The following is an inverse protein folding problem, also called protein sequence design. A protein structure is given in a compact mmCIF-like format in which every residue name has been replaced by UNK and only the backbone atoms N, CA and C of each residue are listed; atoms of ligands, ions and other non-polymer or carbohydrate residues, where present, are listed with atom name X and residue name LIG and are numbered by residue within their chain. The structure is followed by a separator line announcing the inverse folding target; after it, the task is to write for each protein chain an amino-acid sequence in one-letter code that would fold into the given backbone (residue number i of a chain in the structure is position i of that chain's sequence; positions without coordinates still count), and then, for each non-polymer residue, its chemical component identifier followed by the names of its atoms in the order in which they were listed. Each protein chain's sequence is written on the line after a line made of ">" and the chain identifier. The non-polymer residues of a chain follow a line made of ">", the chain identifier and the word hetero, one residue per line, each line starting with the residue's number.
data_IF_954751662398
#
_entry.id   IF_954751662398
#
_cell.length_a   1.000
_cell.length_b   1.000
_cell.length_c   1.000
_cell.angle_alpha   90.00
_cell.angle_beta   90.00
_cell.angle_gamma   90.00
#
_symmetry.space_group_name_H-M   'P 1'
#
loop_
_entity.id
_entity.type
_entity.pdbx_description
1 polymer ?
#
# COMPACT_ATOMS: atom_id res chain seq x y z
N UNK A 1 -17.46 -1.18 6.70
CA UNK A 1 -16.85 -1.91 5.49
C UNK A 1 -15.35 -1.15 6.07
N UNK A 2 -14.30 -2.21 5.59
CA UNK A 2 -12.82 -1.66 5.87
C UNK A 2 -12.87 -0.38 4.32
N UNK A 3 -11.73 0.27 4.95
CA UNK A 3 -11.69 1.34 4.28
C UNK A 3 -10.53 1.11 2.60
N UNK A 4 -11.29 1.90 1.70
CA UNK A 4 -10.71 1.66 0.25
C UNK A 4 -9.27 1.21 0.57
N UNK A 5 -8.89 0.44 -0.13
CA UNK A 5 -6.80 0.09 -0.76
C UNK A 5 -6.47 1.37 -0.52
N UNK A 6 -6.93 2.15 -1.15
CA UNK A 6 -6.65 3.45 -1.19
C UNK A 6 -6.51 4.19 -0.31
N UNK A 7 -7.18 4.48 0.38
CA UNK A 7 -7.46 5.33 1.77
C UNK A 7 -6.45 5.24 2.41
N UNK A 8 -6.70 3.53 2.88
CA UNK A 8 -5.28 3.46 3.62
C UNK A 8 -3.78 3.43 3.25
N UNK A 9 -3.67 3.13 1.80
CA UNK A 9 -2.12 3.81 0.99
C UNK A 9 -2.39 5.10 1.41
N UNK A 10 -3.20 6.02 1.13
CA UNK A 10 -2.78 7.26 1.06
C UNK A 10 -2.56 7.92 2.93
N UNK A 11 -3.68 7.43 3.28
CA UNK A 11 -3.70 7.96 5.16
C UNK A 11 -1.86 7.25 5.28
N UNK A 12 -1.50 5.98 5.20
CA UNK A 12 -0.09 5.60 5.58
C UNK A 12 1.13 6.25 4.81
N UNK A 13 1.25 6.43 3.45
CA UNK A 13 1.78 7.15 2.72
C UNK A 13 1.87 8.67 3.81
N UNK A 14 0.74 9.45 3.81
CA UNK A 14 0.55 10.43 4.35
C UNK A 14 1.08 10.73 6.07
N UNK A 15 1.31 9.82 6.69
CA UNK A 15 1.86 9.58 7.76
C UNK A 15 3.43 9.15 7.37
N UNK A 16 3.88 8.69 7.13
CA UNK A 16 5.30 8.05 6.67
C UNK A 16 6.08 9.39 6.04
N UNK A 17 4.92 10.38 5.21
CA UNK A 17 6.29 11.14 4.24
C UNK A 17 5.61 12.26 5.10
N UNK A 18 5.43 12.46 6.50
CA UNK A 18 4.60 13.99 6.98
C UNK A 18 3.99 14.63 6.37
N UNK A 19 3.47 14.47 5.03
CA UNK A 19 2.32 15.63 4.05
C UNK A 19 1.59 14.60 3.42
N UNK A 20 0.26 15.24 3.17
CA UNK A 20 -0.96 14.94 1.93
C UNK A 20 0.09 14.64 1.16
N UNK A 21 -0.41 12.84 1.10
CA UNK A 21 -0.33 12.34 -0.11
C UNK A 21 -0.98 12.35 -1.24
N UNK A 22 -1.23 11.97 -2.65
CA UNK A 22 -2.27 12.07 -3.52
C UNK A 22 -2.09 10.59 -4.48
N UNK A 23 -3.11 10.35 -4.77
CA UNK A 23 -3.42 8.87 -5.97
C UNK A 23 -2.40 8.96 -6.75
N UNK A 24 -1.88 10.33 -7.60
CA UNK A 24 -1.06 10.56 -8.93
C UNK A 24 0.39 10.69 -8.31
N UNK A 25 0.72 10.62 -6.79
CA UNK A 25 2.43 11.11 -6.41
C UNK A 25 2.84 9.91 -6.53
N UNK A 26 4.16 9.93 -6.98
CA UNK A 26 5.02 8.72 -7.33
C UNK A 26 5.82 8.80 -5.96
N UNK A 27 6.09 7.93 -5.65
CA UNK A 27 6.34 7.33 -4.24
C UNK A 27 7.79 7.56 -4.13
N UNK A 28 8.88 7.59 -5.56
CA UNK A 28 10.24 8.48 -5.46
C UNK A 28 9.98 9.77 -5.31
N UNK A 29 9.25 10.36 -6.17
CA UNK A 29 8.84 12.22 -5.96
C UNK A 29 8.57 12.51 -4.79
N UNK A 30 7.60 11.74 -3.84
CA UNK A 30 7.83 11.66 -2.31
C UNK A 30 8.99 12.11 -1.77
N UNK A 31 10.00 11.35 -1.63
CA UNK A 31 11.05 11.54 -1.27
C UNK A 31 11.27 9.44 -0.84
N UNK A 32 10.35 8.74 -1.25
CA UNK A 32 10.85 7.50 -0.89
C UNK A 32 11.61 6.63 -1.31
N UNK A 33 12.26 6.29 -0.62
CA UNK A 33 13.55 5.42 0.17
C UNK A 33 13.35 3.78 0.21
N UNK A 34 14.10 2.83 0.26
CA UNK A 34 13.90 1.51 0.68
C UNK A 34 13.74 1.35 2.65
N UNK A 35 13.91 2.76 3.15
CA UNK A 35 13.49 2.41 4.25
C UNK A 35 11.89 2.86 4.77
N UNK A 36 11.51 4.48 3.90
CA UNK A 36 10.61 4.03 3.79
C UNK A 36 9.24 3.60 3.01
N UNK A 37 9.58 2.94 1.99
CA UNK A 37 9.07 1.48 1.24
C UNK A 37 8.89 0.45 2.68
N UNK A 38 9.69 0.40 3.25
CA UNK A 38 9.97 -0.82 4.66
C UNK A 38 8.93 -0.56 5.35
N UNK A 39 8.42 1.05 5.73
CA UNK A 39 7.50 1.53 6.94
C UNK A 39 5.97 1.26 6.17
N UNK A 40 5.96 1.72 4.72
CA UNK A 40 4.85 1.82 4.69
C UNK A 40 4.26 0.69 4.56
N UNK A 41 5.22 -0.49 3.59
CA UNK A 41 4.49 -2.09 3.64
C UNK A 41 4.24 -2.07 5.29
N UNK A 42 5.21 -2.23 6.08
CA UNK A 42 4.44 -2.67 8.10
C UNK A 42 2.95 -1.32 8.26
N UNK A 43 3.21 -0.83 8.01
CA UNK A 43 1.72 0.63 8.01
C UNK A 43 0.29 -0.57 7.66
N UNK A 44 0.70 -0.31 5.59
CA UNK A 44 -0.10 -1.31 5.15
C UNK A 44 -0.49 -2.86 5.39
N UNK A 45 0.26 -3.39 6.21
CA UNK A 45 0.11 -4.98 6.65
C UNK A 45 -1.00 -4.61 7.80
N UNK A 46 -0.66 -3.58 9.02
CA UNK A 46 -1.50 -3.65 9.99
C UNK A 46 -2.56 -2.92 9.60
N UNK A 47 -3.02 -1.98 8.63
CA UNK A 47 -4.42 -1.72 8.06
C UNK A 47 -5.10 -2.53 7.94
N UNK A 48 -4.55 -2.70 6.32
CA UNK A 48 -5.19 -3.92 5.90
C UNK A 48 -5.40 -5.40 6.10
N UNK A 49 -4.45 -5.79 6.77
CA UNK A 49 -4.13 -6.87 7.45
C UNK A 49 -3.73 -8.26 6.57
N UNK A 50 -3.14 -7.62 5.11
CA UNK A 50 -2.54 -8.52 4.51
C UNK A 50 -0.80 -8.07 4.37
N UNK A 51 0.07 -9.84 4.26
CA UNK A 51 1.18 -9.35 3.97
C UNK A 51 1.83 -8.21 2.62
N UNK A 52 3.11 -7.62 2.81
CA UNK A 52 2.74 -6.61 1.79
C UNK A 52 4.10 -6.47 1.43
N UNK A 53 4.64 -6.79 0.64
CA UNK A 53 5.98 -6.69 0.17
C UNK A 53 6.47 -5.28 -0.54
N UNK A 54 7.55 -5.27 0.30
CA UNK A 54 8.29 -3.99 -0.20
C UNK A 54 8.92 -4.12 -1.48
N UNK A 55 9.35 -4.71 -2.53
CA UNK A 55 9.16 -4.91 -3.68
C UNK A 55 8.30 -4.79 -4.69
N UNK A 56 6.84 -4.56 -4.00
CA UNK A 56 5.94 -4.12 -4.72
C UNK A 56 5.55 -2.60 -4.52
N UNK A 57 6.13 -2.28 -3.18
CA UNK A 57 5.99 -1.25 -2.47
C UNK A 57 7.05 -0.37 -3.76
N UNK A 58 7.80 -0.76 -3.71
CA UNK A 58 9.37 -0.08 -4.47
C UNK A 58 8.97 0.02 -6.00
N UNK A 59 8.35 -0.93 -6.58
CA UNK A 59 8.21 -1.79 -8.06
C UNK A 59 6.87 -1.20 -8.71
N UNK A 60 5.89 -0.31 -7.97
CA UNK A 60 4.62 0.64 -8.26
C UNK A 60 5.22 1.91 -8.52
N UNK A 61 4.72 2.62 -9.61
CA UNK A 61 4.89 4.64 -9.95
C UNK A 61 4.18 4.99 -8.87
N UNK A 62 3.42 4.82 -8.41
CA UNK A 62 2.15 5.70 -7.92
C UNK A 62 1.47 5.24 -6.86
N UNK A 63 0.44 5.63 -6.08
CA UNK A 63 -0.15 5.03 -4.78
C UNK A 63 -1.17 4.67 -5.24
N UNK A 64 -1.56 5.02 -6.34
CA UNK A 64 -3.10 4.12 -6.74
C UNK A 64 -3.00 3.21 -7.55
N UNK A 65 -1.13 2.88 -8.09
CA UNK A 65 -1.08 1.45 -8.65
C UNK A 65 -0.90 0.60 -7.66
N UNK A 66 -0.49 0.81 -6.50
CA UNK A 66 -0.18 0.11 -5.17
C UNK A 66 -1.30 0.08 -4.61
N UNK A 67 -2.16 0.46 -4.54
CA UNK A 67 -3.84 0.48 -4.15
C UNK A 67 -4.59 -0.71 -4.82
N UNK A 68 -4.48 -0.47 -6.28
CA UNK A 68 -5.18 -1.20 -7.14
C UNK A 68 -4.20 -2.63 -7.03
N UNK A 69 -3.23 -2.95 -6.65
CA UNK A 69 -2.40 -4.23 -6.41
C UNK A 69 -3.03 -4.71 -4.77
N UNK A 70 -3.11 -3.99 -4.28
CA UNK A 70 -3.31 -4.40 -2.75
C UNK A 70 -4.84 -4.80 -2.93
N UNK A 71 -5.60 -3.97 -3.42
CA UNK A 71 -7.24 -4.36 -3.51
C UNK A 71 -7.41 -5.53 -4.40
N UNK A 72 -7.00 -5.90 -5.34
CA UNK A 72 -6.56 -7.43 -6.09
C UNK A 72 -6.35 -8.11 -5.31
N UNK A 73 -4.95 -8.32 -4.55
CA UNK A 73 -4.64 -9.14 -3.67
C UNK A 73 -5.62 -9.27 -2.44
N UNK A 74 -6.20 -8.30 -1.71
CA UNK A 74 -7.79 -9.03 -0.96
C UNK A 74 -8.76 -9.30 -1.44
N UNK A 75 -9.09 -9.08 -2.87
CA UNK A 75 -10.30 -10.19 -3.73
C UNK A 75 -9.45 -11.05 -4.00
N UNK A 76 -8.22 -11.37 -4.26
CA UNK A 76 -7.77 -12.56 -4.57
C UNK A 76 -7.24 -13.32 -3.26
N UNK A 77 -7.40 -13.09 -1.99
CA UNK A 77 -7.77 -14.36 -1.40
C UNK A 77 -8.25 -15.32 -1.79
N UNK A 78 -8.25 -16.53 -1.79
CA UNK A 78 -8.95 -17.44 -2.80
C UNK A 78 -9.72 -17.98 -1.08
N UNK A 79 -11.05 -17.83 -0.85
CA UNK A 79 -11.53 -18.36 0.20
C UNK A 79 -10.59 -20.36 0.41
N UNK A 80 -10.21 -20.49 1.34
CA UNK A 80 -9.60 -21.80 1.71
C UNK A 80 -10.85 -22.73 1.16
N UNK A 81 -10.91 -23.68 -0.22
CA UNK A 81 -11.03 -24.86 -0.37
C UNK A 81 -11.46 -25.99 0.64
N UNK A 82 -12.34 -26.17 1.05
CA UNK A 82 -12.41 -27.59 1.82
C UNK A 82 -11.90 -28.17 0.79
N UNK A 83 -11.23 -29.22 1.45
CA UNK A 83 -10.76 -30.56 0.87
C UNK A 83 -10.25 -31.62 2.39
#
# INVERSE_FOLDING_TARGET
>A
MPPAPLDAVLAAASEVFGRPAEPADDFFSLGGDSVTAVELAVELEERLGIEVDTELVAGLPDLAALADALGAALASVPSPLER
#
